data_IF_311040781048
#
_entry.id   IF_311040781048
#
_cell.length_a   1.000
_cell.length_b   1.000
_cell.length_c   1.000
_cell.angle_alpha   90.00
_cell.angle_beta   90.00
_cell.angle_gamma   90.00
#
_symmetry.space_group_name_H-M   'P 1'
#
loop_
_entity.id
_entity.type
_entity.pdbx_description
1 polymer ?
#
# COMPACT_ATOMS: atom_id res chain seq x y z
N UNK A 1 -33.83 -18.77 13.31
CA UNK A 1 -33.28 -18.03 14.19
C UNK A 1 -32.78 -16.81 13.26
N UNK A 2 -33.55 -15.64 13.71
CA UNK A 2 -33.09 -14.30 12.97
C UNK A 2 -32.23 -13.95 13.09
N UNK A 3 -31.12 -13.79 12.52
CA UNK A 3 -29.68 -13.10 12.91
C UNK A 3 -29.63 -11.94 12.61
N UNK A 4 -29.46 -11.14 14.47
CA UNK A 4 -29.38 -9.30 14.85
C UNK A 4 -29.23 -8.86 12.98
N UNK A 5 -29.83 -7.82 12.94
CA UNK A 5 -29.12 -6.88 12.07
C UNK A 5 -28.53 -6.24 11.62
N UNK A 6 -27.48 -6.27 12.80
CA UNK A 6 -25.94 -5.92 12.96
C UNK A 6 -25.75 -6.88 12.31
N UNK A 7 -25.62 -8.02 12.97
CA UNK A 7 -24.59 -9.45 11.96
C UNK A 7 -24.81 -9.80 11.00
N UNK A 8 -26.08 -9.37 10.37
CA UNK A 8 -26.20 -9.08 8.88
C UNK A 8 -25.15 -8.19 8.54
N UNK A 9 -25.44 -6.96 8.79
CA UNK A 9 -24.50 -5.57 8.22
C UNK A 9 -22.91 -6.15 8.45
N UNK A 10 -22.70 -6.79 9.52
CA UNK A 10 -21.28 -6.73 9.83
C UNK A 10 -20.44 -7.65 9.01
N UNK A 11 -21.41 -8.60 8.56
CA UNK A 11 -21.07 -9.61 7.30
C UNK A 11 -20.61 -9.36 5.99
N UNK A 12 -20.90 -7.82 5.74
CA UNK A 12 -21.09 -7.24 4.83
C UNK A 12 -19.95 -6.28 4.55
N UNK A 13 -18.87 -5.84 5.73
CA UNK A 13 -18.24 -4.78 5.71
C UNK A 13 -17.07 -5.58 4.70
N UNK A 14 -16.39 -6.92 4.50
CA UNK A 14 -15.44 -7.14 3.73
C UNK A 14 -15.73 -6.89 2.90
N UNK A 15 -17.11 -7.11 1.80
CA UNK A 15 -17.75 -6.83 0.36
C UNK A 15 -17.72 -4.69 0.07
N UNK A 16 -17.79 -4.45 1.28
CA UNK A 16 -18.20 -2.91 0.83
C UNK A 16 -16.55 -2.64 1.06
N UNK A 17 -15.10 -3.09 1.61
CA UNK A 17 -13.81 -2.60 1.61
C UNK A 17 -13.87 -3.17 0.02
N UNK A 18 -14.13 -4.55 -0.34
CA UNK A 18 -13.34 -4.97 -1.87
C UNK A 18 -14.19 -4.18 -3.03
N UNK A 19 -15.67 -3.52 -2.67
CA UNK A 19 -16.31 -2.84 -3.45
C UNK A 19 -15.17 -1.21 -3.51
N UNK A 20 -14.82 -0.15 -2.70
CA UNK A 20 -14.56 0.71 -2.33
C UNK A 20 -13.17 0.42 -3.20
N UNK A 21 -12.28 -0.67 -2.60
CA UNK A 21 -10.79 -1.15 -3.61
C UNK A 21 -11.12 -1.14 -5.38
N UNK A 22 -12.09 -1.60 -5.46
CA UNK A 22 -12.52 -1.86 -7.09
C UNK A 22 -13.08 -0.35 -7.30
N UNK A 23 -12.90 0.80 -7.09
CA UNK A 23 -13.64 1.58 -7.25
C UNK A 23 -12.57 2.64 -7.45
N UNK A 24 -11.59 2.25 -6.49
CA UNK A 24 -10.37 2.85 -6.47
C UNK A 24 -9.45 2.77 -7.77
N UNK A 25 -9.54 1.10 -8.15
CA UNK A 25 -8.89 0.30 -9.36
C UNK A 25 -9.32 1.33 -10.47
N UNK A 26 -10.52 1.49 -10.74
CA UNK A 26 -11.41 2.01 -11.96
C UNK A 26 -10.45 3.12 -11.77
N UNK A 27 -11.16 4.44 -11.03
CA UNK A 27 -10.51 5.63 -11.39
C UNK A 27 -8.73 5.87 -11.05
N UNK A 28 -8.15 4.70 -11.04
CA UNK A 28 -7.08 4.95 -11.16
C UNK A 28 -6.83 4.16 -12.37
N UNK A 29 -6.71 3.67 -13.42
CA UNK A 29 -6.83 3.19 -14.53
C UNK A 29 -7.67 4.42 -15.58
N UNK A 30 -8.29 5.47 -15.04
CA UNK A 30 -9.37 6.33 -15.94
C UNK A 30 -8.22 7.64 -15.13
N UNK A 31 -7.42 7.91 -14.40
CA UNK A 31 -7.03 9.02 -14.17
C UNK A 31 -5.42 9.26 -14.86
N UNK A 32 -5.27 8.06 -14.69
CA UNK A 32 -3.83 7.24 -16.31
C UNK A 32 -4.75 7.96 -17.79
N UNK A 33 -5.64 7.27 -18.03
CA UNK A 33 -6.48 7.56 -19.57
C UNK A 33 -6.62 8.90 -19.90
N UNK A 34 -7.24 9.73 -18.90
CA UNK A 34 -7.16 11.04 -18.54
C UNK A 34 -5.84 11.83 -18.53
N UNK A 35 -4.65 11.27 -17.99
CA UNK A 35 -3.20 11.85 -18.33
C UNK A 35 -2.65 11.81 -19.50
N UNK A 36 -2.54 10.32 -20.12
CA UNK A 36 -2.23 10.47 -21.85
C UNK A 36 -3.58 10.75 -22.81
N UNK A 37 -4.90 11.15 -22.75
CA UNK A 37 -5.83 10.85 -23.72
C UNK A 37 -6.05 10.26 -24.26
N UNK A 38 -5.68 8.59 -23.93
CA UNK A 38 -5.49 7.87 -24.24
C UNK A 38 -6.66 7.21 -25.29
N UNK A 39 -8.12 8.38 -25.11
CA UNK A 39 -9.37 7.56 -26.10
C UNK A 39 -9.55 8.66 -27.47
N UNK A 40 -9.15 9.90 -26.92
CA UNK A 40 -9.38 10.91 -27.99
C UNK A 40 -8.05 11.09 -29.09
N UNK A 41 -7.69 11.90 -28.17
CA UNK A 41 -6.36 11.99 -28.79
C UNK A 41 -5.05 11.65 -28.12
N UNK A 42 -4.46 10.19 -29.01
CA UNK A 42 -3.02 9.88 -27.38
C UNK A 42 -1.86 10.43 -27.55
N UNK A 43 -1.51 10.72 -26.80
CA UNK A 43 -0.49 12.25 -26.37
C UNK A 43 0.84 11.61 -25.37
N UNK A 44 1.01 9.93 -25.38
CA UNK A 44 1.91 9.57 -24.38
C UNK A 44 3.41 9.64 -25.45
N UNK A 45 4.36 10.11 -25.29
CA UNK A 45 6.09 9.78 -25.45
C UNK A 45 6.49 9.14 -24.55
N UNK A 46 7.13 7.87 -24.66
CA UNK A 46 8.12 7.34 -23.77
C UNK A 46 9.68 8.25 -24.43
N UNK A 47 9.47 9.02 -24.78
CA UNK A 47 11.15 9.32 -25.44
C UNK A 47 11.04 10.83 -23.90
N UNK A 48 9.57 11.55 -23.62
CA UNK A 48 9.72 12.46 -22.98
C UNK A 48 10.18 11.61 -21.35
N UNK A 49 11.03 12.42 -20.66
CA UNK A 49 11.59 12.09 -19.26
C UNK A 49 9.66 12.18 -18.04
N UNK A 50 9.46 13.29 -18.84
CA UNK A 50 7.71 12.99 -17.60
C UNK A 50 6.70 11.76 -17.85
N UNK A 51 7.09 11.44 -19.08
CA UNK A 51 5.97 10.84 -18.72
C UNK A 51 6.49 9.42 -18.38
N UNK A 52 7.43 8.98 -19.40
CA UNK A 52 7.89 7.73 -18.59
C UNK A 52 8.24 7.57 -17.41
N UNK A 53 8.78 8.78 -16.16
CA UNK A 53 8.43 8.59 -15.25
C UNK A 53 6.91 8.67 -14.35
N UNK A 54 5.84 9.38 -15.00
CA UNK A 54 3.98 8.90 -14.45
C UNK A 54 4.23 7.71 -14.50
N UNK A 55 4.54 6.76 -15.95
CA UNK A 55 4.32 5.63 -16.28
C UNK A 55 4.83 4.32 -14.96
N UNK A 56 6.01 4.74 -14.79
CA UNK A 56 6.61 3.57 -13.57
C UNK A 56 6.54 4.76 -12.35
N UNK A 57 6.11 5.42 -11.87
CA UNK A 57 5.49 5.86 -10.58
C UNK A 57 4.15 5.10 -10.44
N UNK A 58 3.15 5.02 -11.61
CA UNK A 58 1.87 4.48 -11.66
C UNK A 58 2.12 2.98 -11.71
N UNK A 59 2.73 2.42 -12.12
CA UNK A 59 2.70 1.05 -12.26
C UNK A 59 3.43 0.42 -10.97
N UNK A 60 4.52 1.41 -9.86
CA UNK A 60 5.16 0.97 -8.79
C UNK A 60 3.97 1.22 -8.02
N UNK A 61 3.10 1.78 -7.87
CA UNK A 61 2.32 2.50 -6.88
C UNK A 61 0.89 1.49 -6.84
N UNK A 62 0.40 1.14 -8.44
CA UNK A 62 -0.38 0.19 -8.72
C UNK A 62 -0.22 -0.85 -8.12
N UNK A 63 1.58 -1.63 -8.00
CA UNK A 63 1.84 -2.77 -7.91
C UNK A 63 1.66 -2.82 -5.65
N UNK A 64 2.27 -1.55 -5.07
CA UNK A 64 2.19 -1.18 -3.99
C UNK A 64 0.62 -1.33 -3.52
N UNK A 65 -0.36 -0.65 -3.88
CA UNK A 65 -1.49 -0.81 -3.46
C UNK A 65 -2.60 -2.17 -3.36
N UNK A 66 -1.76 -2.50 -4.78
CA UNK A 66 -2.81 -4.36 -4.57
C UNK A 66 -1.82 -5.07 -4.11
N UNK A 67 -0.52 -4.92 -3.81
CA UNK A 67 0.08 -6.04 -2.79
C UNK A 67 -0.31 -5.66 -1.27
N UNK A 68 -0.69 -4.38 -0.85
CA UNK A 68 -1.03 -4.35 0.18
C UNK A 68 -2.73 -4.69 0.26
N UNK A 69 -3.74 -4.28 -0.69
CA UNK A 69 -4.72 -4.84 -0.47
C UNK A 69 -4.68 -6.61 -0.43
N UNK A 70 -4.14 -7.22 -1.23
CA UNK A 70 -4.26 -8.66 -1.35
C UNK A 70 -3.47 -9.13 0.22
N UNK A 71 -2.61 -8.32 1.09
CA UNK A 71 -2.03 -8.58 2.26
C UNK A 71 -3.07 -8.25 3.35
N UNK A 72 -4.35 -7.17 3.12
CA UNK A 72 -5.28 -7.00 3.86
C UNK A 72 -6.32 -7.71 3.86
N UNK A 73 -6.94 -8.05 2.07
CA UNK A 73 -7.95 -9.24 1.76
C UNK A 73 -7.73 -10.81 3.12
N UNK A 74 -7.00 -11.37 2.77
CA UNK A 74 -6.76 -12.42 3.43
C UNK A 74 -6.70 -12.15 5.38
N UNK A 75 -6.25 -11.41 5.69
CA UNK A 75 -6.29 -10.53 7.01
C UNK A 75 -8.05 -10.85 7.48
N UNK A 76 -8.71 -9.81 6.73
CA UNK A 76 -10.39 -9.49 7.15
C UNK A 76 -11.10 -10.84 6.66
N UNK A 77 -10.68 -11.31 6.11
CA UNK A 77 -11.39 -12.84 5.51
C UNK A 77 -11.02 -14.18 6.71
N UNK A 78 -9.92 -13.80 7.23
CA UNK A 78 -9.73 -14.79 8.21
C UNK A 78 -10.43 -14.03 9.73
N UNK A 79 -10.21 -12.74 9.84
CA UNK A 79 -10.58 -12.34 10.72
C UNK A 79 -11.79 -11.47 10.79
N UNK A 80 -12.98 -11.28 10.70
CA UNK A 80 -13.70 -10.69 9.69
C UNK A 80 -14.50 -9.83 11.07
N UNK A 81 -15.22 -8.23 10.78
CA UNK A 81 -14.94 -7.27 11.45
C UNK A 81 -15.89 -7.24 12.89
N UNK A 82 -16.25 -8.92 12.97
CA UNK A 82 -17.36 -9.27 14.29
C UNK A 82 -17.29 -8.91 15.81
N UNK A 83 -15.99 -8.03 15.98
CA UNK A 83 -15.40 -8.08 17.25
C UNK A 83 -14.89 -6.64 17.71
N UNK A 84 -14.40 -5.78 16.71
CA UNK A 84 -13.63 -4.60 16.73
C UNK A 84 -13.47 -3.65 15.34
N UNK A 85 -14.92 -3.13 15.85
CA UNK A 85 -14.75 -1.61 14.74
C UNK A 85 -13.86 -0.87 14.61
N UNK A 86 -13.07 -1.19 15.76
CA UNK A 86 -11.29 0.04 15.29
C UNK A 86 -10.22 -0.87 14.53
N UNK A 87 -10.63 -1.53 13.98
CA UNK A 87 -9.99 -2.49 13.22
C UNK A 87 -10.61 -2.11 11.88
N UNK A 88 -12.25 -1.88 11.26
CA UNK A 88 -12.74 -1.79 10.37
C UNK A 88 -12.34 0.10 9.75
N UNK A 89 -12.63 1.03 10.89
CA UNK A 89 -12.15 2.54 10.99
C UNK A 89 -11.03 2.71 10.13
N UNK A 90 -10.09 1.56 10.99
CA UNK A 90 -8.45 1.92 10.49
C UNK A 90 -8.27 1.15 8.92
N UNK A 91 -8.87 0.33 8.65
CA UNK A 91 -9.19 0.20 7.41
C UNK A 91 -9.76 1.06 6.13
N UNK A 92 -10.85 1.66 6.68
CA UNK A 92 -11.26 2.58 5.58
C UNK A 92 -10.16 3.27 5.62
N UNK A 93 -9.33 4.21 6.36
CA UNK A 93 -8.80 5.10 6.55
C UNK A 93 -7.44 5.15 5.98
N UNK A 94 -6.72 3.83 5.88
CA UNK A 94 -5.90 2.91 5.37
C UNK A 94 -6.23 3.09 3.92
N UNK A 95 -7.34 2.32 3.17
CA UNK A 95 -7.64 2.59 2.02
C UNK A 95 -7.65 3.86 1.40
N UNK A 96 -8.11 5.10 2.19
CA UNK A 96 -8.82 6.56 1.56
C UNK A 96 -6.89 6.79 1.37
N UNK A 97 -6.10 6.85 2.64
CA UNK A 97 -4.82 7.61 2.48
C UNK A 97 -3.98 6.55 1.18
N UNK A 98 -4.35 4.95 0.92
CA UNK A 98 -3.85 4.95 -0.60
C UNK A 98 -4.10 4.78 -2.05
N UNK A 99 -5.66 5.59 -2.01
CA UNK A 99 -6.48 6.95 -2.84
C UNK A 99 -5.14 7.96 -2.81
N UNK A 100 -5.14 8.58 -1.70
CA UNK A 100 -4.14 9.83 -1.83
C UNK A 100 -2.77 9.05 -2.23
N UNK A 101 -2.48 8.40 -1.87
CA UNK A 101 -0.82 8.46 -2.80
C UNK A 101 -0.93 7.66 -4.22
N UNK A 102 -1.90 7.28 -4.93
CA UNK A 102 -2.30 7.38 -5.89
C UNK A 102 -2.26 8.53 -6.93
N UNK A 103 -3.14 9.12 -6.67
CA UNK A 103 -3.38 10.41 -7.33
C UNK A 103 -2.49 11.10 -7.26
N UNK A 104 -0.94 11.06 -6.41
CA UNK A 104 -0.22 11.85 -6.00
C UNK A 104 1.04 11.03 -6.98
N UNK A 105 0.92 9.92 -7.51
CA UNK A 105 1.84 9.10 -8.43
C UNK A 105 2.21 9.50 -9.75
N UNK A 106 1.27 10.64 -9.95
CA UNK A 106 1.06 11.25 -11.43
C UNK A 106 2.12 12.54 -11.50
N UNK A 107 2.54 12.59 -10.15
CA UNK A 107 3.46 14.15 -9.67
C UNK A 107 4.87 14.06 -10.15
N UNK A 108 4.84 12.67 -10.46
CA UNK A 108 6.12 12.09 -11.03
C UNK A 108 6.80 13.26 -12.55
N UNK A 109 5.45 13.42 -13.08
CA UNK A 109 6.02 14.30 -13.87
C UNK A 109 5.89 15.38 -14.11
N UNK A 110 5.56 15.84 -12.76
CA UNK A 110 5.91 17.11 -12.21
C UNK A 110 6.95 17.59 -10.89
N UNK A 111 7.50 17.92 -11.47
CA UNK A 111 9.06 17.67 -10.08
C UNK A 111 9.14 18.85 -9.21
N UNK A 112 8.45 19.89 -8.81
CA UNK A 112 8.02 20.05 -7.84
C UNK A 112 7.32 19.91 -7.11
N UNK A 113 6.01 19.29 -7.66
CA UNK A 113 5.33 18.48 -6.78
C UNK A 113 5.04 17.37 -6.31
N UNK A 114 6.57 16.25 -6.80
CA UNK A 114 6.40 15.41 -6.25
C UNK A 114 6.69 15.34 -4.78
N UNK A 115 6.98 15.90 -4.24
CA UNK A 115 7.57 16.10 -2.78
C UNK A 115 6.01 15.59 -1.86
N UNK A 116 4.84 16.03 -2.99
CA UNK A 116 3.60 15.86 -1.99
C UNK A 116 3.53 14.33 -2.29
N UNK A 117 4.05 13.31 -2.86
CA UNK A 117 3.79 11.69 -3.19
C UNK A 117 4.79 11.17 -1.98
N UNK A 118 6.11 11.86 -2.18
CA UNK A 118 7.01 11.10 -0.81
C UNK A 118 6.21 11.52 0.55
N UNK A 119 5.46 12.58 0.72
CA UNK A 119 5.28 13.04 2.27
C UNK A 119 4.17 12.01 2.45
N UNK A 120 3.01 11.62 1.59
CA UNK A 120 2.03 11.04 1.57
C UNK A 120 2.58 9.41 2.10
N UNK A 121 3.38 9.04 1.64
CA UNK A 121 4.67 7.67 1.98
C UNK A 121 4.77 7.73 2.82
N UNK A 122 5.49 8.94 3.52
CA UNK A 122 6.32 9.05 4.45
C UNK A 122 4.88 8.96 6.11
N UNK A 123 3.83 9.83 5.57
CA UNK A 123 2.47 9.76 6.52
C UNK A 123 2.03 8.32 6.73
N UNK A 124 2.00 7.82 5.32
CA UNK A 124 1.66 6.28 5.61
C UNK A 124 2.16 5.61 6.21
N UNK A 125 3.59 4.93 5.84
CA UNK A 125 4.26 4.58 6.84
C UNK A 125 4.05 4.82 8.64
N UNK A 126 4.21 6.04 8.84
CA UNK A 126 3.70 6.57 10.28
C UNK A 126 2.18 5.96 10.85
N UNK A 127 1.42 6.48 10.08
CA UNK A 127 0.27 6.06 10.54
C UNK A 127 0.09 4.24 10.58
N UNK A 128 0.73 3.70 9.50
CA UNK A 128 1.18 2.10 9.80
C UNK A 128 2.06 2.11 11.91
N UNK A 129 2.63 2.40 11.60
CA UNK A 129 3.61 2.75 13.05
C UNK A 129 2.78 2.91 14.10
N UNK A 130 1.86 4.05 13.79
CA UNK A 130 1.17 4.19 15.02
C UNK A 130 0.24 3.11 15.65
N UNK A 131 -0.66 2.68 14.28
CA UNK A 131 -1.47 1.80 14.40
C UNK A 131 -0.67 0.06 15.22
N UNK A 132 0.53 -0.35 14.69
CA UNK A 132 0.86 -1.36 15.14
C UNK A 132 1.33 -1.38 16.66
N UNK A 133 2.20 0.23 17.17
CA UNK A 133 2.20 0.52 18.00
C UNK A 133 0.98 0.62 18.71
N UNK A 134 -0.30 0.74 18.81
CA UNK A 134 -1.55 0.97 19.63
C UNK A 134 -1.26 -0.53 19.74
N UNK A 135 -1.95 -1.43 18.78
CA UNK A 135 -1.94 -2.87 18.60
C UNK A 135 -1.18 -3.82 19.90
N UNK A 136 0.17 -3.21 19.38
CA UNK A 136 1.21 -4.27 20.53
C UNK A 136 0.95 -3.70 21.92
N UNK A 137 0.20 -2.88 22.38
CA UNK A 137 -0.57 -2.68 24.03
C UNK A 137 -1.50 -3.98 24.52
N UNK A 138 -2.21 -4.47 23.58
CA UNK A 138 -3.55 -5.15 23.33
C UNK A 138 -3.54 -6.65 23.28
N UNK A 139 -2.36 -7.13 22.78
CA UNK A 139 -1.83 -8.81 22.42
C UNK A 139 -0.61 -9.27 23.24
N UNK A 140 -0.79 -10.29 23.30
CA UNK A 140 0.25 -11.15 23.56
C UNK A 140 0.62 -12.33 23.08
N UNK A 141 1.75 -12.84 23.07
CA UNK A 141 2.33 -14.18 22.65
C UNK A 141 3.00 -14.01 21.16
N UNK A 142 2.59 -14.84 19.95
CA UNK A 142 3.39 -14.82 18.86
C UNK A 142 2.99 -13.82 18.15
N UNK A 143 1.63 -13.17 18.10
CA UNK A 143 0.99 -12.44 17.95
C UNK A 143 1.59 -11.02 18.02
N UNK A 144 2.37 -10.36 18.98
CA UNK A 144 3.03 -9.39 19.53
C UNK A 144 3.89 -9.53 18.79
N UNK A 145 5.13 -10.85 18.65
CA UNK A 145 6.35 -10.70 17.96
C UNK A 145 6.20 -10.32 16.52
N UNK A 146 5.01 -10.86 15.42
CA UNK A 146 4.69 -10.45 14.28
C UNK A 146 4.66 -9.05 14.44
N UNK A 147 3.69 -8.63 15.07
CA UNK A 147 3.60 -7.32 15.30
C UNK A 147 4.50 -6.13 15.43
N UNK A 148 5.94 -6.44 15.99
CA UNK A 148 6.59 -5.59 16.17
C UNK A 148 7.09 -5.70 14.91
N UNK A 149 7.90 -6.95 14.31
CA UNK A 149 8.20 -7.20 13.23
C UNK A 149 7.68 -6.26 12.30
N UNK A 150 6.30 -6.38 11.86
CA UNK A 150 5.87 -5.32 11.20
C UNK A 150 5.76 -4.31 11.02
N UNK A 151 6.24 -3.59 12.50
CA UNK A 151 6.36 -2.14 12.85
C UNK A 151 7.61 -1.56 12.88
N UNK A 152 8.71 -2.56 12.80
CA UNK A 152 10.19 -2.24 12.66
C UNK A 152 9.51 -2.31 10.53
N UNK A 153 9.28 -3.18 10.34
CA UNK A 153 9.51 -2.51 8.62
C UNK A 153 8.96 -1.41 8.41
N UNK A 154 7.81 -0.43 8.79
CA UNK A 154 7.30 0.01 8.64
C UNK A 154 8.06 2.06 9.11
N UNK A 155 8.55 1.71 10.25
CA UNK A 155 9.62 2.16 10.72
C UNK A 155 11.26 2.85 9.73
N UNK A 156 11.40 1.24 9.15
CA UNK A 156 12.38 1.38 8.58
C UNK A 156 11.80 2.23 7.35
N UNK A 157 10.61 1.97 6.26
CA UNK A 157 10.56 2.53 4.80
C UNK A 157 9.89 4.12 5.22
N UNK A 158 9.37 4.48 6.51
CA UNK A 158 9.27 5.87 7.05
C UNK A 158 10.76 6.75 6.88
N UNK A 159 11.39 6.09 7.99
CA UNK A 159 13.14 6.40 7.66
C UNK A 159 13.48 6.62 6.41
N UNK A 160 13.24 5.53 5.62
CA UNK A 160 13.84 5.92 4.07
C UNK A 160 13.06 7.02 3.15
N UNK A 161 11.65 7.03 3.56
CA UNK A 161 11.04 7.97 2.41
C UNK A 161 11.53 9.00 3.26
N UNK A 162 11.61 9.53 4.51
CA UNK A 162 11.81 10.48 4.80
C UNK A 162 13.02 11.02 4.41
N UNK A 163 14.15 10.19 4.05
CA UNK A 163 15.35 10.97 3.67
C UNK A 163 15.06 11.44 2.13
N UNK A 164 14.83 10.21 1.88
CA UNK A 164 14.64 11.07 0.02
C UNK A 164 13.56 12.45 0.09
N UNK A 165 12.49 12.22 0.74
CA UNK A 165 11.94 13.17 1.17
C UNK A 165 12.48 14.85 1.06
N UNK A 166 13.32 14.56 2.49
CA UNK A 166 14.37 15.96 2.17
C UNK A 166 15.65 15.95 0.85
N UNK A 167 16.31 14.74 0.89
CA UNK A 167 16.54 14.90 -0.39
C UNK A 167 16.07 15.59 -1.41
N UNK A 168 15.26 15.34 -1.89
CA UNK A 168 14.43 15.90 -3.11
C UNK A 168 13.71 17.12 -2.73
N UNK A 169 13.78 17.77 -1.74
CA UNK A 169 13.21 19.42 -1.11
C UNK A 169 14.88 20.04 -1.26
N UNK A 170 15.73 19.81 -1.06
CA UNK A 170 17.28 19.99 -0.76
C UNK A 170 17.56 20.59 -2.57
N UNK A 171 17.75 19.08 -3.41
CA UNK A 171 18.35 18.91 -4.92
C UNK A 171 17.73 19.20 -6.14
N UNK A 172 16.11 19.17 -5.34
CA UNK A 172 15.37 19.25 -6.41
C UNK A 172 14.09 20.63 -6.32
N UNK A 173 13.73 20.56 -5.33
CA UNK A 173 12.34 21.55 -5.27
C UNK A 173 13.20 22.94 -4.94
N UNK A 174 14.13 23.15 -4.47
CA UNK A 174 14.88 24.41 -3.96
C UNK A 174 15.77 24.75 -5.11
N UNK A 175 15.99 23.99 -5.73
CA UNK A 175 16.71 24.56 -6.67
C UNK A 175 15.99 24.47 -8.40
N UNK A 176 14.93 23.82 -8.65
CA UNK A 176 14.31 24.02 -9.78
C UNK A 176 13.94 24.91 -10.30
N UNK A 177 13.80 26.38 -10.20
CA UNK A 177 13.62 27.48 -10.97
C UNK A 177 15.07 28.01 -11.51
N UNK A 178 16.32 27.81 -10.68
CA UNK A 178 17.98 27.59 -11.64
C UNK A 178 18.03 26.79 -12.08
N UNK A 179 17.90 25.54 -11.63
CA UNK A 179 18.95 24.44 -12.85
C UNK A 179 17.82 23.58 -13.51
N UNK A 180 16.72 23.24 -12.86
CA UNK A 180 15.87 22.21 -13.45
C UNK A 180 15.86 20.75 -13.33
N UNK A 181 16.73 20.01 -12.19
CA UNK A 181 17.96 19.04 -12.58
C UNK A 181 17.05 18.00 -12.69
N UNK A 182 16.38 17.31 -13.50
CA UNK A 182 15.70 16.33 -14.23
C UNK A 182 16.57 15.38 -14.01
N UNK A 183 17.86 15.28 -14.00
CA UNK A 183 18.68 14.08 -13.80
C UNK A 183 18.64 13.30 -11.96
N UNK A 184 18.28 14.33 -11.55
CA UNK A 184 18.33 13.93 -10.04
C UNK A 184 16.88 13.79 -9.55
N UNK A 185 16.10 14.05 -10.07
CA UNK A 185 14.34 14.05 -9.93
C UNK A 185 13.79 12.69 -10.68
N UNK A 186 14.75 12.33 -11.91
CA UNK A 186 14.66 11.03 -12.08
C UNK A 186 15.14 10.04 -11.39
N UNK A 187 16.63 10.17 -10.51
CA UNK A 187 17.15 9.52 -10.24
C UNK A 187 15.81 8.95 -9.01
N UNK A 188 15.82 10.20 -8.50
CA UNK A 188 14.86 10.02 -6.74
C UNK A 188 13.30 8.98 -7.09
N UNK A 189 12.67 9.48 -8.21
CA UNK A 189 11.57 9.02 -8.72
C UNK A 189 11.94 7.56 -9.02
N UNK A 190 12.66 7.08 -9.57
CA UNK A 190 13.06 5.99 -10.01
C UNK A 190 13.53 5.01 -8.33
N UNK A 191 14.67 5.70 -7.66
CA UNK A 191 14.80 5.07 -6.74
C UNK A 191 13.54 4.74 -5.39
N UNK A 192 13.10 5.76 -5.46
CA UNK A 192 11.40 5.35 -4.73
C UNK A 192 10.39 4.53 -5.18
N UNK A 193 10.47 4.44 -6.98
CA UNK A 193 9.58 3.06 -7.16
C UNK A 193 10.55 1.61 -7.11
N UNK A 194 11.63 1.79 -6.80
CA UNK A 194 12.24 0.77 -6.60
C UNK A 194 11.95 -0.07 -5.54
N UNK A 195 11.85 1.26 -4.57
CA UNK A 195 12.23 0.20 -3.35
C UNK A 195 10.36 0.33 -2.86
N UNK A 196 9.41 0.80 -3.56
CA UNK A 196 8.14 0.78 -3.13
C UNK A 196 7.87 -1.17 -4.10
N UNK A 197 8.42 -1.12 -4.98
CA UNK A 197 8.14 -2.69 -5.50
C UNK A 197 8.95 -3.91 -4.82
N UNK A 198 10.41 -3.53 -4.42
CA UNK A 198 11.06 -4.06 -3.38
C UNK A 198 10.36 -4.73 -2.00
N UNK A 199 10.31 -3.52 -1.23
CA UNK A 199 9.45 -4.05 0.04
C UNK A 199 8.19 -4.28 -0.21
N UNK A 200 7.31 -4.19 -1.19
CA UNK A 200 6.25 -4.76 -1.38
C UNK A 200 6.27 -6.20 -2.05
N UNK A 201 7.32 -6.60 -2.78
CA UNK A 201 7.49 -7.84 -3.15
C UNK A 201 8.43 -8.51 -2.08
N UNK A 202 8.74 -8.53 -1.03
CA UNK A 202 9.55 -8.90 0.14
C UNK A 202 8.29 -9.25 0.81
N UNK A 203 7.30 -8.26 1.29
CA UNK A 203 6.02 -8.48 2.07
C UNK A 203 5.21 -9.94 1.61
N UNK A 204 5.02 -9.66 0.16
CA UNK A 204 4.70 -11.00 -0.40
C UNK A 204 4.56 -12.27 -0.42
N UNK A 205 5.95 -12.23 -0.28
CA UNK A 205 6.62 -13.26 -0.46
C UNK A 205 6.52 -13.90 0.94
N UNK A 206 6.65 -12.87 2.16
CA UNK A 206 6.79 -13.75 3.13
C UNK A 206 5.35 -14.10 3.83
N UNK A 207 4.05 -13.34 2.95
CA UNK A 207 2.71 -13.74 3.02
C UNK A 207 2.80 -15.16 2.56
N UNK A 208 3.30 -15.31 1.68
CA UNK A 208 3.03 -17.12 0.72
C UNK A 208 3.78 -17.70 1.47
N UNK A 209 4.73 -17.73 2.01
CA UNK A 209 5.67 -19.00 2.63
C UNK A 209 4.98 -18.78 4.46
N UNK A 210 4.71 -17.84 4.82
CA UNK A 210 3.17 -17.87 6.07
C UNK A 210 2.11 -19.00 5.88
N UNK A 211 1.35 -18.57 4.71
CA UNK A 211 0.60 -19.04 4.16
C UNK A 211 0.65 -20.83 4.01
N UNK A 212 1.66 -20.53 2.93
CA UNK A 212 2.03 -22.13 2.79
C UNK A 212 2.76 -22.88 3.96
N UNK A 213 2.97 -22.64 4.89
CA UNK A 213 3.19 -23.01 6.39
C UNK A 213 2.13 -23.77 6.83
N UNK A 214 1.03 -22.57 7.58
CA UNK A 214 -0.55 -22.40 8.03
C UNK A 214 -0.94 -24.07 6.96
N UNK A 215 -1.04 -23.95 5.70
CA UNK A 215 -2.05 -24.82 5.29
C UNK A 215 -1.12 -26.34 5.02
N UNK A 216 0.16 -26.31 5.19
CA UNK A 216 0.94 -27.43 5.67
C UNK A 216 0.41 -27.78 7.11
N UNK A 217 0.35 -26.99 8.06
CA UNK A 217 -0.01 -27.91 9.06
C UNK A 217 -1.10 -28.22 9.38
N UNK A 218 -2.11 -26.94 8.99
CA UNK A 218 -3.40 -28.07 8.57
C UNK A 218 -3.75 -29.26 7.98
N UNK A 219 -3.18 -29.65 6.94
CA UNK A 219 -2.86 -30.62 6.75
C UNK A 219 -2.50 -31.94 6.97
N UNK A 220 -1.23 -31.70 8.26
CA UNK A 220 -1.02 -32.59 9.41
C UNK A 220 -2.17 -32.87 10.27
N UNK A 221 -2.80 -32.00 11.21
CA UNK A 221 -3.37 -31.70 11.78
C UNK A 221 -4.76 -32.80 11.61
N UNK A 222 -5.62 -32.56 9.93
CA UNK A 222 -6.31 -33.00 9.22
C UNK A 222 -6.16 -34.47 8.97
N UNK A 223 -4.90 -35.01 8.60
CA UNK A 223 -4.01 -36.38 9.16
C UNK A 223 -4.36 -37.17 10.35
N UNK A 224 -3.80 -36.27 11.12
CA UNK A 224 -3.45 -36.92 12.62
C UNK A 224 -5.12 -37.36 13.35
N UNK A 225 -6.37 -35.94 13.17
CA UNK A 225 -7.45 -36.23 13.24
C UNK A 225 -8.12 -37.71 12.54
N UNK A 226 -8.00 -37.99 11.12
CA UNK A 226 -8.34 -38.90 10.66
C UNK A 226 -7.60 -40.14 10.75
N UNK A 227 -6.44 -40.05 11.39
CA UNK A 227 -5.67 -41.42 11.84
C UNK A 227 -5.99 -41.83 13.26
N UNK A 228 -6.97 -40.96 14.01
CA UNK A 228 -8.16 -41.68 15.45
C UNK A 228 -6.49 -41.31 16.48
N UNK A 229 -5.79 -39.97 16.25
CA UNK A 229 -5.31 -39.27 17.33
C UNK A 229 -5.74 -38.40 18.13
#
# INVERSE_FOLDING_TARGET
MNSDPLVRYLMRLPTLITFFFSVMLVTFFRELATVFDLTTNPNFDASTPADALILVSFLATLFFVVAVWLAYSLLIERFPYTLDYGVFYFDVARFSVLYLIFSFAFFSGHPPSYIYYLVVLVLWHLMMVGWHAYRLRHIDGIERAERRADMRGHMVRMATYLVIAIAYVLFVVRTWSLAQPWAVHSLLVMLTSTLLVFWNARRLNNVRHKALEASKAAEVARASLAAGV
#
